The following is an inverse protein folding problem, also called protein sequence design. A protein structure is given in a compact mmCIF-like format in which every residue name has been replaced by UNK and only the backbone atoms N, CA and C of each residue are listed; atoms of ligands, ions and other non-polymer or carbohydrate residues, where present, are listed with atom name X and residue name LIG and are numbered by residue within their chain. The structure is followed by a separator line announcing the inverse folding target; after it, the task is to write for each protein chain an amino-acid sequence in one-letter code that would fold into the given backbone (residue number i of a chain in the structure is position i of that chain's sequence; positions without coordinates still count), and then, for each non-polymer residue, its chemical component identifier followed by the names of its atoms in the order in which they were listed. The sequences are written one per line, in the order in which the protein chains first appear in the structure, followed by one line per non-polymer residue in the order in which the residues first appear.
data_IF_852723882801
#
_entry.id   IF_852723882801
#
_cell.length_a   1.000
_cell.length_b   1.000
_cell.length_c   1.000
_cell.angle_alpha   90.00
_cell.angle_beta   90.00
_cell.angle_gamma   90.00
#
_symmetry.space_group_name_H-M   'P 1'
#
loop_
_entity.id
_entity.type
_entity.pdbx_description
1 polymer ?
#
# COMPACT_ATOMS: atom_id res chain seq x y z
N UNK A 1 -40.81 -143.91 156.80
CA UNK A 1 -40.51 -145.62 157.06
C UNK A 1 -40.29 -145.97 156.14
N UNK A 2 -39.49 -147.31 156.28
CA UNK A 2 -39.20 -148.62 155.24
C UNK A 2 -40.09 -149.07 154.04
N UNK A 3 -38.91 -149.11 153.13
CA UNK A 3 -39.76 -150.39 151.99
C UNK A 3 -41.20 -150.51 151.72
N UNK A 4 -41.63 -150.54 150.46
CA UNK A 4 -42.33 -151.27 150.36
C UNK A 4 -43.05 -150.87 149.09
N UNK A 5 -43.24 -151.50 147.74
CA UNK A 5 -43.16 -153.11 147.00
C UNK A 5 -43.12 -153.32 145.91
N UNK A 6 -43.66 -154.63 145.79
CA UNK A 6 -44.01 -155.37 144.42
C UNK A 6 -44.58 -155.42 143.44
N UNK A 7 -44.88 -155.14 142.01
CA UNK A 7 -45.86 -155.41 141.14
C UNK A 7 -45.97 -154.86 139.78
N UNK A 8 -44.96 -153.65 139.23
CA UNK A 8 -45.81 -153.16 138.03
C UNK A 8 -44.46 -153.58 136.92
N UNK A 9 -43.49 -154.56 137.01
CA UNK A 9 -41.97 -154.74 136.23
C UNK A 9 -42.05 -155.47 135.22
N UNK A 10 -43.22 -155.45 134.66
CA UNK A 10 -43.43 -156.83 133.57
C UNK A 10 -43.78 -155.77 132.10
N UNK A 11 -44.77 -154.38 132.05
CA UNK A 11 -44.91 -153.86 130.76
C UNK A 11 -44.52 -152.99 130.73
N UNK A 12 -43.41 -152.51 131.54
CA UNK A 12 -42.47 -151.40 131.12
C UNK A 12 -41.09 -151.95 129.65
N UNK A 13 -40.80 -152.95 130.21
CA UNK A 13 -39.74 -153.86 129.12
C UNK A 13 -40.36 -153.77 127.82
N UNK A 14 -42.08 -153.88 127.35
CA UNK A 14 -42.23 -154.35 125.79
C UNK A 14 -43.16 -152.56 125.05
N UNK A 15 -42.36 -151.77 126.16
CA UNK A 15 -42.24 -150.35 125.87
C UNK A 15 -41.65 -149.74 125.18
N UNK A 16 -40.47 -150.34 126.00
CA UNK A 16 -39.15 -149.64 125.41
C UNK A 16 -38.77 -149.83 124.12
N UNK A 17 -38.93 -151.02 124.22
CA UNK A 17 -38.69 -151.67 122.12
C UNK A 17 -39.15 -151.26 121.25
N UNK A 18 -40.47 -150.61 121.52
CA UNK A 18 -41.34 -149.87 120.01
C UNK A 18 -41.07 -148.99 120.07
N UNK A 19 -40.56 -147.77 120.82
CA UNK A 19 -39.84 -146.25 121.13
C UNK A 19 -38.72 -145.79 120.31
N UNK A 20 -37.98 -147.11 120.83
CA UNK A 20 -36.64 -147.05 119.44
C UNK A 20 -37.07 -147.25 118.42
N UNK A 21 -37.27 -148.08 117.57
CA UNK A 21 -37.66 -148.55 116.15
C UNK A 21 -38.72 -147.39 115.72
N UNK A 22 -38.87 -146.53 116.29
CA UNK A 22 -40.13 -145.45 115.88
C UNK A 22 -38.91 -144.16 115.87
N UNK A 23 -37.94 -144.00 116.96
CA UNK A 23 -36.82 -142.99 116.53
C UNK A 23 -36.40 -142.43 115.97
N UNK A 24 -35.43 -144.33 115.38
CA UNK A 24 -34.62 -143.81 114.34
C UNK A 24 -35.33 -143.76 112.92
N UNK A 25 -36.46 -143.97 112.66
CA UNK A 25 -36.81 -144.29 111.37
C UNK A 25 -37.13 -142.36 110.96
N UNK A 26 -37.37 -141.97 112.08
CA UNK A 26 -37.98 -140.55 112.20
C UNK A 26 -36.47 -139.27 111.99
N UNK A 27 -35.06 -139.97 112.49
CA UNK A 27 -34.32 -139.03 112.26
C UNK A 27 -34.09 -139.00 110.89
N UNK A 28 -33.84 -140.53 110.49
CA UNK A 28 -33.10 -140.76 108.85
C UNK A 28 -34.14 -139.95 107.98
N UNK A 29 -35.48 -139.31 108.12
CA UNK A 29 -36.18 -138.77 106.98
C UNK A 29 -35.66 -137.02 107.61
N UNK A 30 -35.70 -136.73 108.68
CA UNK A 30 -35.43 -135.10 108.93
C UNK A 30 -34.25 -134.88 108.31
N UNK A 31 -32.96 -135.59 108.11
CA UNK A 31 -31.56 -135.46 107.42
C UNK A 31 -31.74 -135.47 105.90
N UNK A 32 -32.82 -136.19 105.31
CA UNK A 32 -33.39 -135.80 103.73
C UNK A 32 -33.82 -134.90 103.34
N UNK A 33 -33.98 -133.59 104.19
CA UNK A 33 -35.57 -132.66 104.25
C UNK A 33 -34.34 -131.22 104.61
N UNK A 34 -33.57 -132.01 105.22
CA UNK A 34 -32.56 -130.08 105.79
C UNK A 34 -31.81 -129.76 104.42
N UNK A 35 -30.92 -131.29 103.49
CA UNK A 35 -30.50 -131.15 102.43
C UNK A 35 -30.78 -130.37 101.62
N UNK A 36 -31.78 -130.73 100.80
CA UNK A 36 -32.58 -130.48 99.84
C UNK A 36 -33.50 -128.50 100.15
N UNK A 37 -33.49 -128.50 101.55
CA UNK A 37 -33.74 -127.13 101.74
C UNK A 37 -32.57 -126.23 101.64
N UNK A 38 -31.62 -126.17 101.60
CA UNK A 38 -29.99 -125.57 101.80
C UNK A 38 -29.62 -125.15 100.47
N UNK A 39 -30.24 -126.21 99.65
CA UNK A 39 -29.73 -125.80 97.78
C UNK A 39 -30.53 -125.05 97.24
N UNK A 40 -31.93 -124.79 97.64
CA UNK A 40 -32.69 -124.39 97.13
C UNK A 40 -32.56 -122.94 97.51
N UNK A 41 -32.72 -122.36 98.92
CA UNK A 41 -32.11 -120.76 99.43
C UNK A 41 -30.88 -120.41 98.72
N UNK A 42 -29.99 -121.03 98.56
CA UNK A 42 -28.78 -120.46 97.39
C UNK A 42 -28.56 -119.72 96.30
N UNK A 43 -29.85 -120.36 95.48
CA UNK A 43 -30.28 -119.79 94.21
C UNK A 43 -31.24 -118.64 94.32
N UNK A 44 -31.94 -118.30 95.17
CA UNK A 44 -33.09 -117.35 95.66
C UNK A 44 -32.17 -115.52 96.09
N UNK A 45 -31.19 -116.42 96.51
CA UNK A 45 -30.43 -114.68 96.69
C UNK A 45 -29.49 -113.95 95.44
N UNK A 46 -29.43 -115.33 94.35
CA UNK A 46 -28.81 -114.74 93.08
C UNK A 46 -29.87 -114.14 91.91
N UNK A 47 -30.86 -114.13 92.11
CA UNK A 47 -32.34 -113.60 91.25
C UNK A 47 -32.65 -112.51 91.80
N UNK A 48 -32.82 -112.05 93.11
CA UNK A 48 -33.77 -110.71 93.66
C UNK A 48 -33.24 -109.88 93.10
N UNK A 49 -31.44 -109.06 93.19
CA UNK A 49 -30.44 -108.09 93.61
C UNK A 49 -30.76 -107.16 92.28
N UNK A 50 -30.59 -107.61 91.05
CA UNK A 50 -30.60 -107.35 89.94
C UNK A 50 -31.73 -106.05 89.41
N UNK A 51 -32.34 -105.87 90.29
CA UNK A 51 -33.67 -104.68 90.04
C UNK A 51 -33.89 -103.38 90.89
N UNK A 52 -33.14 -103.06 91.20
CA UNK A 52 -33.07 -101.62 92.23
C UNK A 52 -31.97 -100.70 91.78
N UNK A 53 -31.17 -101.18 91.31
CA UNK A 53 -29.89 -99.96 90.69
C UNK A 53 -30.32 -99.22 89.85
N UNK A 54 -31.48 -99.27 89.25
CA UNK A 54 -32.08 -98.48 88.12
C UNK A 54 -32.71 -97.55 88.44
N UNK A 55 -32.88 -97.22 89.91
CA UNK A 55 -33.84 -96.48 90.14
C UNK A 55 -32.82 -95.29 90.85
N UNK A 56 -31.71 -95.40 91.35
CA UNK A 56 -31.19 -94.19 92.04
C UNK A 56 -30.72 -93.26 90.66
N UNK A 57 -30.85 -93.44 89.41
CA UNK A 57 -30.32 -92.98 88.19
C UNK A 57 -31.57 -91.90 87.63
N UNK A 58 -32.82 -92.15 87.95
CA UNK A 58 -34.04 -91.19 87.55
C UNK A 58 -33.64 -90.08 88.40
N UNK A 59 -33.20 -89.98 89.83
CA UNK A 59 -33.31 -88.71 91.08
C UNK A 59 -32.64 -87.69 90.35
N UNK A 60 -31.42 -87.95 90.00
CA UNK A 60 -29.65 -87.19 89.58
C UNK A 60 -30.24 -86.34 88.69
N UNK A 61 -31.64 -87.07 87.46
CA UNK A 61 -31.94 -86.33 86.49
C UNK A 61 -33.04 -85.40 86.70
N UNK A 62 -33.66 -85.29 87.35
CA UNK A 62 -34.69 -84.27 88.37
C UNK A 62 -34.67 -83.18 88.32
N UNK A 63 -32.73 -82.87 89.38
CA UNK A 63 -32.53 -82.22 89.75
C UNK A 63 -32.04 -80.88 88.60
N UNK A 64 -31.60 -81.22 87.81
CA UNK A 64 -31.03 -80.87 86.28
C UNK A 64 -31.95 -80.17 85.88
N UNK A 65 -33.64 -80.41 85.94
CA UNK A 65 -34.75 -79.83 85.44
C UNK A 65 -35.28 -78.39 86.25
N UNK A 66 -34.68 -78.42 87.51
CA UNK A 66 -35.25 -77.25 88.23
C UNK A 66 -34.38 -76.15 88.08
N UNK A 67 -33.09 -75.93 87.98
CA UNK A 67 -32.50 -74.85 87.81
C UNK A 67 -32.33 -73.98 86.17
N UNK A 68 -32.94 -74.37 85.43
CA UNK A 68 -33.47 -73.92 83.72
C UNK A 68 -34.32 -72.68 83.55
N UNK A 69 -35.38 -72.80 84.96
CA UNK A 69 -36.69 -71.89 84.84
C UNK A 69 -35.95 -70.55 85.57
N UNK A 70 -34.91 -70.45 85.89
CA UNK A 70 -34.35 -69.16 86.60
C UNK A 70 -33.23 -68.28 85.30
N UNK A 71 -32.99 -68.52 84.50
CA UNK A 71 -32.49 -68.20 82.97
C UNK A 71 -33.26 -67.24 82.40
N UNK A 72 -34.55 -68.25 82.19
CA UNK A 72 -35.46 -67.58 80.83
C UNK A 72 -36.48 -66.64 81.53
N UNK A 73 -36.17 -66.01 83.01
CA UNK A 73 -36.52 -65.47 82.98
C UNK A 73 -35.94 -64.06 83.33
N UNK A 74 -34.54 -64.08 82.94
CA UNK A 74 -33.85 -63.05 82.70
C UNK A 74 -33.45 -62.35 81.67
N UNK A 75 -33.94 -63.59 80.79
CA UNK A 75 -33.80 -63.00 79.13
C UNK A 75 -34.81 -61.96 78.73
N UNK A 76 -36.16 -62.72 79.46
CA UNK A 76 -37.67 -61.64 79.07
C UNK A 76 -37.71 -60.76 79.40
N UNK A 77 -36.54 -60.17 80.74
CA UNK A 77 -36.70 -58.76 81.17
C UNK A 77 -35.32 -57.90 80.65
N UNK A 78 -34.27 -58.57 79.99
CA UNK A 78 -33.32 -57.81 78.52
C UNK A 78 -34.32 -57.77 77.13
N UNK A 79 -35.16 -58.49 76.98
CA UNK A 79 -35.65 -58.32 75.76
C UNK A 79 -36.81 -57.41 75.82
N UNK A 80 -37.25 -57.23 77.07
CA UNK A 80 -38.32 -55.84 77.46
C UNK A 80 -37.94 -54.64 77.62
N UNK A 81 -36.26 -54.59 77.39
CA UNK A 81 -35.32 -53.10 77.32
C UNK A 81 -34.48 -52.61 75.85
N UNK A 82 -34.68 -54.15 75.19
CA UNK A 82 -33.76 -53.86 74.09
C UNK A 82 -34.74 -54.12 73.15
N UNK A 83 -35.80 -54.31 72.69
CA UNK A 83 -37.14 -54.27 72.12
C UNK A 83 -37.38 -52.59 71.62
N UNK A 84 -37.62 -51.79 72.64
CA UNK A 84 -37.77 -50.67 72.00
C UNK A 84 -36.36 -50.00 71.91
N UNK A 85 -35.29 -50.14 72.56
CA UNK A 85 -34.08 -49.25 72.00
C UNK A 85 -34.05 -49.66 70.75
N UNK A 86 -34.33 -50.57 69.72
CA UNK A 86 -34.40 -51.58 68.45
C UNK A 86 -34.95 -50.84 67.76
N UNK A 87 -36.41 -50.36 68.24
CA UNK A 87 -37.54 -49.40 67.50
C UNK A 87 -37.20 -48.07 67.48
N UNK A 88 -36.89 -47.58 68.70
CA UNK A 88 -36.36 -46.02 68.86
C UNK A 88 -34.80 -46.22 67.92
N UNK A 89 -34.20 -47.01 67.58
CA UNK A 89 -33.34 -47.05 66.61
C UNK A 89 -33.71 -46.86 65.26
N UNK A 90 -34.88 -48.09 64.75
CA UNK A 90 -35.03 -47.98 63.79
C UNK A 90 -35.83 -46.81 63.08
N UNK A 91 -36.22 -46.18 64.15
CA UNK A 91 -37.06 -45.08 63.85
C UNK A 91 -36.11 -43.80 63.59
N UNK A 92 -35.24 -43.84 64.53
CA UNK A 92 -34.13 -42.84 64.31
C UNK A 92 -33.06 -43.12 62.99
N UNK A 93 -33.19 -43.80 62.15
CA UNK A 93 -32.54 -44.35 60.95
C UNK A 93 -33.70 -44.39 59.84
N UNK A 94 -35.24 -44.40 60.34
CA UNK A 94 -35.98 -43.73 59.02
C UNK A 94 -35.86 -42.88 58.77
N UNK A 95 -35.79 -41.87 59.85
CA UNK A 95 -35.93 -40.57 60.12
C UNK A 95 -34.37 -39.96 59.33
N UNK A 96 -33.35 -40.46 59.73
CA UNK A 96 -32.41 -40.24 58.92
C UNK A 96 -32.66 -40.54 57.74
N UNK A 97 -33.20 -41.41 56.99
CA UNK A 97 -33.06 -41.82 55.15
C UNK A 97 -33.77 -40.56 54.85
N UNK A 98 -35.15 -40.46 55.55
CA UNK A 98 -35.84 -39.34 55.25
C UNK A 98 -35.16 -37.88 54.64
N UNK A 99 -34.13 -37.36 56.06
CA UNK A 99 -33.67 -36.14 55.82
C UNK A 99 -32.67 -36.35 55.05
N UNK A 100 -32.19 -37.17 54.43
CA UNK A 100 -30.96 -37.81 53.55
C UNK A 100 -31.86 -37.73 52.09
N UNK A 101 -33.07 -38.29 52.29
CA UNK A 101 -33.88 -37.84 50.49
C UNK A 101 -34.36 -37.10 50.39
N UNK A 102 -34.32 -36.14 51.25
CA UNK A 102 -34.89 -34.65 51.11
C UNK A 102 -33.74 -34.02 50.90
N UNK A 103 -32.77 -34.03 51.36
CA UNK A 103 -31.23 -33.81 51.01
C UNK A 103 -30.67 -33.73 49.70
N UNK A 104 -31.13 -34.95 49.01
CA UNK A 104 -30.74 -35.47 48.09
C UNK A 104 -31.20 -34.84 46.45
N UNK A 105 -32.71 -34.93 47.07
CA UNK A 105 -33.26 -33.91 46.05
C UNK A 105 -33.42 -32.46 45.98
N UNK A 106 -32.99 -32.12 47.18
CA UNK A 106 -32.64 -30.12 47.23
C UNK A 106 -31.58 -30.02 46.71
N UNK A 107 -30.48 -31.37 47.11
CA UNK A 107 -29.32 -30.85 45.84
C UNK A 107 -29.25 -31.27 44.49
N UNK A 108 -30.45 -32.10 43.92
CA UNK A 108 -30.28 -32.29 42.61
C UNK A 108 -31.10 -31.00 41.97
N UNK A 109 -32.19 -30.45 42.67
CA UNK A 109 -32.46 -29.08 42.25
C UNK A 109 -31.70 -28.16 42.38
N UNK A 110 -31.00 -28.12 43.15
CA UNK A 110 -30.07 -26.77 43.38
C UNK A 110 -29.08 -26.99 42.27
N UNK A 111 -28.82 -28.20 41.55
CA UNK A 111 -27.60 -28.25 40.45
C UNK A 111 -28.24 -27.86 38.95
N UNK A 112 -29.75 -28.41 38.76
CA UNK A 112 -30.52 -28.16 37.78
C UNK A 112 -30.84 -26.73 37.57
N UNK A 113 -30.77 -25.94 39.18
CA UNK A 113 -31.39 -24.41 38.63
C UNK A 113 -29.97 -23.70 38.88
N UNK A 114 -28.65 -23.85 38.81
CA UNK A 114 -27.55 -23.67 38.62
C UNK A 114 -27.14 -24.10 36.93
N UNK A 115 -27.46 -25.02 36.71
CA UNK A 115 -27.56 -25.70 35.02
C UNK A 115 -28.17 -24.39 34.22
N UNK A 116 -29.41 -24.06 34.33
CA UNK A 116 -30.24 -23.85 34.17
C UNK A 116 -29.87 -22.03 34.02
N UNK A 117 -29.43 -21.45 35.31
CA UNK A 117 -29.13 -20.18 35.30
C UNK A 117 -27.40 -19.99 34.80
N UNK A 118 -26.24 -21.04 34.54
CA UNK A 118 -25.23 -21.34 33.89
C UNK A 118 -25.69 -21.20 32.43
N UNK A 119 -26.62 -22.01 31.92
CA UNK A 119 -26.92 -21.99 30.71
C UNK A 119 -27.63 -20.78 30.29
N UNK A 120 -28.73 -20.12 30.38
CA UNK A 120 -28.98 -18.75 30.44
C UNK A 120 -28.20 -17.27 30.47
N UNK A 121 -26.87 -17.45 31.83
CA UNK A 121 -25.87 -16.71 31.32
C UNK A 121 -25.02 -16.67 29.89
N UNK A 122 -25.02 -17.84 29.52
CA UNK A 122 -24.02 -18.44 28.45
C UNK A 122 -24.73 -18.03 27.48
N UNK A 123 -25.94 -17.06 27.03
CA UNK A 123 -26.63 -17.00 25.61
C UNK A 123 -26.63 -15.44 25.88
N UNK A 124 -26.66 -15.00 27.30
CA UNK A 124 -27.27 -13.58 27.53
C UNK A 124 -25.84 -12.32 27.35
N UNK A 125 -24.43 -13.43 27.61
CA UNK A 125 -23.07 -12.60 27.75
C UNK A 125 -22.45 -13.16 26.60
N UNK A 126 -22.05 -12.46 25.55
CA UNK A 126 -21.38 -13.06 24.48
C UNK A 126 -19.72 -13.37 25.51
N UNK A 127 -19.21 -14.73 24.89
CA UNK A 127 -18.02 -15.40 25.68
C UNK A 127 -16.92 -14.05 25.58
N UNK A 128 -16.24 -14.08 26.64
CA UNK A 128 -15.27 -13.22 26.67
C UNK A 128 -14.04 -13.41 25.52
N UNK A 129 -14.04 -14.42 24.75
CA UNK A 129 -13.60 -14.55 23.56
C UNK A 129 -14.05 -13.96 22.58
N UNK A 130 -15.51 -13.97 22.38
CA UNK A 130 -16.44 -13.15 21.19
C UNK A 130 -16.24 -11.80 21.21
N UNK A 131 -15.81 -11.33 22.54
CA UNK A 131 -16.15 -10.07 22.67
C UNK A 131 -14.66 -9.47 22.20
N UNK A 132 -13.22 -10.10 23.00
CA UNK A 132 -11.86 -9.92 22.17
C UNK A 132 -11.99 -9.77 20.96
N UNK A 133 -12.43 -10.57 19.52
CA UNK A 133 -12.30 -11.41 18.59
C UNK A 133 -13.20 -9.78 18.07
N UNK A 134 -14.48 -9.70 18.43
CA UNK A 134 -15.08 -7.97 17.81
C UNK A 134 -14.40 -7.05 17.88
N UNK A 135 -13.43 -6.44 19.32
CA UNK A 135 -12.83 -5.69 19.52
C UNK A 135 -11.02 -5.52 18.53
N UNK A 136 -10.55 -7.30 18.38
CA UNK A 136 -9.93 -7.26 17.20
C UNK A 136 -10.20 -6.93 15.99
N UNK A 137 -11.30 -7.18 15.46
CA UNK A 137 -11.50 -6.85 14.10
C UNK A 137 -11.92 -5.41 13.94
N UNK A 138 -12.46 -5.13 14.88
CA UNK A 138 -12.50 -3.31 15.20
C UNK A 138 -11.58 -2.60 15.32
N UNK A 139 -10.41 -2.98 15.66
CA UNK A 139 -9.33 -2.62 15.47
C UNK A 139 -8.21 -2.93 14.58
N UNK A 140 -8.58 -3.75 13.84
CA UNK A 140 -8.20 -3.68 12.73
C UNK A 140 -8.92 -3.21 11.47
N UNK A 141 -9.77 -2.97 11.37
CA UNK A 141 -10.64 -1.94 10.97
C UNK A 141 -10.66 -0.29 10.94
N UNK A 142 -10.34 0.07 12.07
CA UNK A 142 -9.48 1.33 12.34
C UNK A 142 -8.17 1.38 12.41
N UNK A 143 -7.29 0.41 11.82
CA UNK A 143 -6.29 0.80 11.64
C UNK A 143 -6.29 0.64 9.75
N UNK A 144 -6.54 -0.07 8.92
CA UNK A 144 -7.38 0.13 7.63
C UNK A 144 -7.84 1.65 7.24
N UNK A 145 -8.79 1.85 8.00
CA UNK A 145 -9.27 3.43 8.03
C UNK A 145 -8.23 4.56 8.28
N UNK A 146 -7.19 4.45 8.87
CA UNK A 146 -6.65 4.95 9.38
C UNK A 146 -5.44 5.30 8.71
N UNK A 147 -4.88 4.33 8.12
CA UNK A 147 -3.79 4.12 6.92
C UNK A 147 -4.88 4.38 5.94
N UNK A 148 -5.62 4.20 5.40
CA UNK A 148 -6.65 5.21 4.14
C UNK A 148 -6.69 6.87 4.18
N UNK A 149 -6.89 7.14 5.36
CA UNK A 149 -6.93 8.63 6.16
C UNK A 149 -5.57 9.24 5.62
N UNK A 150 -4.47 8.24 5.94
CA UNK A 150 -2.87 8.71 5.63
C UNK A 150 -2.89 8.88 4.31
N UNK A 151 -3.23 7.68 3.35
CA UNK A 151 -3.04 7.88 1.61
C UNK A 151 -3.79 8.73 1.22
N UNK A 152 -5.00 9.33 1.98
CA UNK A 152 -5.96 10.23 1.19
C UNK A 152 -5.46 11.89 1.56
N UNK A 153 -4.98 11.87 2.71
CA UNK A 153 -4.29 13.20 3.39
C UNK A 153 -3.05 13.49 2.94
N UNK A 154 -2.46 12.38 2.07
CA UNK A 154 -1.17 12.59 1.24
C UNK A 154 -1.26 12.83 0.03
N UNK A 155 -2.29 12.20 -0.22
CA UNK A 155 -2.59 12.80 -2.16
C UNK A 155 -3.61 14.12 -2.19
N UNK A 156 -3.80 14.60 -0.83
CA UNK A 156 -4.68 16.15 -1.42
C UNK A 156 -3.07 17.24 -0.89
N UNK A 157 -2.45 17.05 -0.19
CA UNK A 157 -0.99 17.56 -0.15
C UNK A 157 -0.31 17.81 -0.95
N UNK A 158 -0.06 16.38 -2.20
CA UNK A 158 0.02 16.43 -3.41
C UNK A 158 -0.45 17.20 -4.27
N UNK A 159 -1.57 17.19 -4.26
CA UNK A 159 -2.28 17.97 -5.46
C UNK A 159 -2.23 19.18 -5.00
N UNK A 160 -2.65 20.00 -4.26
CA UNK A 160 -2.25 21.49 -3.57
C UNK A 160 -0.88 21.58 -4.09
N UNK A 161 0.34 21.17 -3.60
CA UNK A 161 1.81 21.93 -4.13
C UNK A 161 1.60 21.59 -5.93
N UNK A 162 0.85 20.31 -6.53
CA UNK A 162 1.01 20.59 -7.96
C UNK A 162 0.15 21.97 -8.51
N UNK A 163 -0.99 21.79 -7.85
CA UNK A 163 -1.81 23.23 -8.46
C UNK A 163 -0.71 24.39 -8.36
N UNK A 164 0.11 24.74 -7.19
CA UNK A 164 0.71 25.90 -7.06
C UNK A 164 1.97 26.13 -8.03
N UNK A 165 2.58 24.68 -8.22
CA UNK A 165 3.50 24.67 -9.24
C UNK A 165 3.18 24.90 -10.74
N UNK A 166 1.54 24.52 -10.94
CA UNK A 166 1.19 24.60 -12.47
C UNK A 166 0.84 26.17 -12.18
N UNK A 167 0.35 26.84 -11.32
CA UNK A 167 -0.16 28.01 -11.48
C UNK A 167 1.19 28.93 -11.37
N UNK A 168 1.95 28.84 -10.80
CA UNK A 168 3.84 29.39 -11.21
C UNK A 168 4.14 29.14 -12.55
N UNK A 169 4.02 28.11 -13.05
CA UNK A 169 4.43 27.37 -14.13
C UNK A 169 3.37 28.23 -15.73
N UNK A 170 1.93 28.54 -15.01
CA UNK A 170 1.13 29.64 -16.21
C UNK A 170 1.73 30.32 -16.07
N UNK A 171 2.24 31.22 -15.08
CA UNK A 171 2.86 32.75 -14.77
C UNK A 171 3.97 32.88 -15.91
N UNK A 172 4.69 31.89 -15.81
CA UNK A 172 6.53 31.92 -16.52
C UNK A 172 5.81 31.46 -18.28
N UNK A 173 4.95 31.20 -18.45
CA UNK A 173 4.27 30.80 -19.89
C UNK A 173 3.64 32.53 -20.25
N UNK A 174 3.03 32.76 -19.54
CA UNK A 174 1.84 34.13 -20.16
C UNK A 174 3.59 34.80 -20.37
N UNK A 175 4.66 35.34 -19.18
CA UNK A 175 5.38 35.88 -19.39
C UNK A 175 6.15 35.77 -20.39
N UNK A 176 6.56 34.61 -20.86
CA UNK A 176 7.35 33.96 -22.28
C UNK A 176 6.48 34.22 -23.61
N UNK A 177 5.41 34.04 -23.84
CA UNK A 177 4.15 34.54 -24.73
C UNK A 177 4.70 36.22 -25.17
N UNK A 178 4.39 36.92 -23.96
CA UNK A 178 4.49 38.29 -24.04
C UNK A 178 5.94 38.78 -24.84
N UNK A 179 6.82 38.26 -24.20
CA UNK A 179 8.70 38.00 -24.76
C UNK A 179 8.56 38.13 -26.51
N UNK A 180 8.02 36.69 -26.65
CA UNK A 180 7.68 36.12 -27.69
C UNK A 180 6.92 37.09 -28.81
N UNK A 181 5.92 37.52 -28.65
CA UNK A 181 5.44 38.72 -29.14
C UNK A 181 6.08 39.66 -29.37
N UNK A 182 7.23 40.28 -28.18
CA UNK A 182 7.92 41.18 -28.97
C UNK A 182 9.41 41.19 -29.71
N UNK A 183 9.42 39.72 -29.39
CA UNK A 183 10.66 39.48 -30.73
C UNK A 183 10.14 38.90 -32.03
N UNK A 184 9.09 38.15 -32.06
CA UNK A 184 7.70 38.52 -33.20
C UNK A 184 7.66 39.85 -33.88
N UNK A 185 7.13 40.79 -33.20
CA UNK A 185 7.01 41.89 -33.84
C UNK A 185 8.47 42.58 -34.12
N UNK A 186 9.75 42.54 -33.78
CA UNK A 186 10.78 42.95 -34.39
C UNK A 186 11.07 41.73 -35.38
N UNK A 187 11.25 40.63 -35.66
CA UNK A 187 11.15 39.95 -36.35
C UNK A 187 10.86 40.29 -37.98
N UNK A 188 9.13 40.83 -37.61
CA UNK A 188 8.30 40.82 -38.40
C UNK A 188 8.35 42.19 -39.50
N UNK A 189 9.58 43.18 -38.97
CA UNK A 189 9.82 44.57 -39.02
C UNK A 189 11.21 44.54 -39.86
N UNK A 190 11.95 44.45 -39.13
CA UNK A 190 13.69 44.00 -39.51
C UNK A 190 14.52 43.13 -39.23
N UNK A 191 13.61 41.58 -38.87
CA UNK A 191 14.39 40.79 -38.76
C UNK A 191 14.53 39.31 -39.76
N UNK A 192 16.06 39.07 -40.11
CA UNK A 192 16.39 38.13 -40.66
C UNK A 192 17.30 36.97 -40.37
N UNK A 193 17.40 35.49 -40.54
CA UNK A 193 18.77 35.18 -40.50
C UNK A 193 20.37 35.98 -40.86
N UNK A 194 20.23 36.17 -42.11
CA UNK A 194 21.24 36.79 -42.58
C UNK A 194 21.37 38.46 -42.12
N UNK A 195 20.69 39.05 -41.44
CA UNK A 195 20.38 40.53 -41.61
C UNK A 195 19.89 41.69 -42.72
N UNK A 196 19.07 40.65 -44.14
CA UNK A 196 19.22 41.54 -45.14
C UNK A 196 17.67 42.41 -45.03
N UNK A 197 17.11 41.93 -44.55
CA UNK A 197 15.70 43.13 -44.58
C UNK A 197 15.50 44.20 -43.83
N UNK A 198 17.01 44.14 -42.45
CA UNK A 198 17.32 45.11 -41.99
C UNK A 198 18.55 46.13 -43.28
N UNK A 199 19.35 45.51 -43.82
CA UNK A 199 20.26 46.37 -44.32
C UNK A 199 19.12 46.98 -45.82
N UNK A 200 18.54 46.42 -46.05
CA UNK A 200 17.64 46.35 -47.62
C UNK A 200 17.18 47.59 -46.90
N UNK A 201 16.42 47.77 -45.58
CA UNK A 201 15.63 48.84 -45.16
C UNK A 201 17.01 49.70 -45.27
N UNK A 202 17.71 50.02 -44.34
CA UNK A 202 18.69 51.15 -44.20
C UNK A 202 19.42 51.61 -45.59
N UNK A 203 19.64 50.53 -46.40
CA UNK A 203 20.06 51.02 -47.85
C UNK A 203 18.98 51.57 -48.67
N UNK A 204 17.59 51.36 -48.32
CA UNK A 204 16.29 52.15 -48.92
C UNK A 204 16.48 53.91 -48.51
N UNK A 205 16.62 54.16 -47.35
CA UNK A 205 16.86 55.11 -46.78
C UNK A 205 18.30 55.85 -47.15
N UNK A 206 19.21 55.37 -47.32
CA UNK A 206 20.35 55.91 -47.89
C UNK A 206 20.62 56.10 -49.64
N UNK A 207 19.27 55.46 -50.32
CA UNK A 207 19.11 55.65 -51.50
C UNK A 207 17.94 56.33 -51.94
N UNK A 208 17.22 57.03 -50.75
CA UNK A 208 16.24 57.82 -51.05
C UNK A 208 17.18 59.39 -50.97
N UNK A 209 18.35 59.31 -50.26
CA UNK A 209 19.09 60.16 -50.17
C UNK A 209 19.73 60.14 -51.25
N UNK A 210 20.19 59.42 -51.95
CA UNK A 210 20.98 59.58 -53.43
C UNK A 210 20.03 60.13 -54.25
N UNK A 211 18.62 59.31 -54.41
CA UNK A 211 18.42 60.63 -55.23
C UNK A 211 17.12 61.80 -55.27
N UNK A 212 17.49 62.34 -54.12
CA UNK A 212 17.44 63.44 -53.80
C UNK A 212 19.04 64.02 -54.39
N UNK A 213 20.11 63.73 -53.99
CA UNK A 213 21.33 64.28 -54.33
C UNK A 213 21.06 64.31 -56.04
N UNK A 214 20.89 63.43 -56.75
CA UNK A 214 21.25 63.01 -57.91
C UNK A 214 19.76 63.73 -58.87
N UNK A 215 18.37 63.58 -58.01
CA UNK A 215 17.67 64.92 -58.81
C UNK A 215 18.32 66.44 -58.94
N UNK A 216 18.66 66.94 -57.60
CA UNK A 216 19.36 68.30 -57.43
C UNK A 216 20.42 68.55 -58.67
N UNK A 217 20.73 67.76 -58.75
CA UNK A 217 22.22 67.59 -60.37
C UNK A 217 21.21 67.11 -61.76
N UNK A 218 20.23 66.10 -61.45
CA UNK A 218 19.55 66.06 -63.12
C UNK A 218 19.10 67.33 -63.58
N UNK A 219 18.49 68.33 -62.52
CA UNK A 219 17.48 69.32 -62.07
C UNK A 219 18.48 70.50 -62.86
N UNK A 220 20.07 70.47 -62.92
CA UNK A 220 20.36 71.71 -63.90
C UNK A 220 21.10 70.84 -64.98
N UNK A 221 20.57 69.88 -65.29
CA UNK A 221 21.23 69.32 -67.15
C UNK A 221 19.57 68.99 -67.80
N UNK A 222 18.81 68.48 -66.86
CA UNK A 222 17.41 67.98 -67.86
C UNK A 222 16.33 68.48 -66.66
N UNK A 223 15.18 69.39 -67.18
CA UNK A 223 13.56 69.63 -66.44
C UNK A 223 13.09 68.72 -66.95
N UNK A 224 13.01 67.79 -67.84
CA UNK A 224 12.02 66.67 -68.37
C UNK A 224 11.60 65.33 -67.30
N UNK A 225 13.43 64.90 -66.52
CA UNK A 225 13.00 63.84 -66.08
C UNK A 225 12.81 64.47 -63.98
N UNK A 226 12.60 63.16 -63.29
CA UNK A 226 12.85 63.27 -61.66
C UNK A 226 12.87 61.79 -61.48
N UNK A 227 14.10 61.37 -61.01
CA UNK A 227 14.01 60.13 -60.09
C UNK A 227 13.14 59.74 -59.14
N UNK A 228 12.82 58.56 -58.84
CA UNK A 228 11.37 58.22 -57.84
C UNK A 228 12.22 57.25 -57.52
N UNK A 229 11.92 56.97 -56.19
CA UNK A 229 12.28 55.04 -56.11
C UNK A 229 11.07 54.61 -56.11
N UNK A 230 11.27 53.27 -56.55
CA UNK A 230 10.03 52.26 -56.36
C UNK A 230 9.36 51.89 -55.29
N UNK A 231 8.09 51.95 -54.87
CA UNK A 231 7.34 51.84 -54.17
C UNK A 231 7.69 50.10 -53.68
N UNK A 232 7.23 49.36 -54.17
CA UNK A 232 7.77 47.72 -54.22
C UNK A 232 9.08 47.54 -53.56
N UNK A 233 10.03 47.76 -54.69
CA UNK A 233 11.05 47.17 -54.67
C UNK A 233 12.20 48.68 -54.22
N UNK A 234 12.68 48.28 -53.26
CA UNK A 234 13.17 49.28 -52.10
C UNK A 234 14.87 49.91 -52.46
N UNK A 235 15.22 49.53 -54.10
CA UNK A 235 16.59 49.86 -54.41
C UNK A 235 15.69 49.31 -55.44
N UNK A 236 15.17 49.85 -55.90
CA UNK A 236 15.17 50.44 -57.82
C UNK A 236 14.15 51.47 -58.28
N UNK A 237 14.98 52.58 -59.66
CA UNK A 237 14.66 53.07 -59.55
C UNK A 237 13.59 53.42 -60.83
N UNK A 238 12.81 54.47 -60.57
CA UNK A 238 11.89 54.72 -61.65
C UNK A 238 11.88 56.08 -62.46
N UNK A 239 11.60 56.86 -63.41
CA UNK A 239 11.41 57.61 -63.79
C UNK A 239 10.14 58.53 -64.19
N UNK A 240 9.62 59.81 -63.39
CA UNK A 240 8.92 60.60 -63.71
C UNK A 240 8.76 61.37 -64.49
N UNK A 241 8.33 61.38 -66.28
CA UNK A 241 8.24 62.37 -67.26
C UNK A 241 7.33 63.31 -67.77
N UNK A 242 8.36 64.58 -66.88
CA UNK A 242 7.45 65.56 -66.82
C UNK A 242 6.85 65.94 -68.51
N UNK A 243 7.37 65.91 -69.21
CA UNK A 243 6.94 66.18 -70.68
C UNK A 243 5.98 65.39 -70.92
N UNK A 244 5.26 64.41 -70.12
CA UNK A 244 4.34 63.03 -70.79
C UNK A 244 3.30 63.02 -69.65
N UNK A 245 3.09 64.33 -68.83
CA UNK A 245 2.29 64.21 -68.27
C UNK A 245 2.39 63.74 -66.37
N UNK A 246 3.49 63.65 -66.57
CA UNK A 246 4.34 63.26 -65.04
C UNK A 246 4.09 61.92 -65.15
N UNK A 247 3.90 61.02 -66.24
CA UNK A 247 3.98 59.47 -65.93
C UNK A 247 4.94 58.45 -65.35
N UNK A 248 5.17 57.97 -64.83
CA UNK A 248 5.66 56.97 -64.03
C UNK A 248 6.54 56.05 -64.94
N UNK A 249 7.62 55.79 -65.17
CA UNK A 249 8.64 54.90 -65.97
C UNK A 249 9.56 54.45 -65.19
N UNK A 250 9.77 52.78 -66.11
CA UNK A 250 11.15 52.15 -65.19
C UNK A 250 12.54 52.84 -66.25
N UNK A 251 13.47 53.39 -65.61
CA UNK A 251 14.51 53.69 -66.01
C UNK A 251 14.72 52.53 -67.54
N UNK A 252 14.71 51.66 -66.95
CA UNK A 252 14.80 50.35 -68.19
C UNK A 252 14.36 51.02 -69.90
N UNK A 253 13.31 51.52 -69.57
CA UNK A 253 12.92 52.71 -71.03
C UNK A 253 13.63 53.37 -71.37
N UNK A 254 14.71 54.05 -71.04
CA UNK A 254 15.02 55.37 -71.30
C UNK A 254 15.98 55.07 -73.11
N UNK A 255 15.83 56.24 -74.09
CA UNK A 255 16.93 56.21 -74.59
C UNK A 255 18.48 56.39 -74.10
N UNK A 256 19.25 56.02 -75.04
CA UNK A 256 20.44 55.94 -74.77
C UNK A 256 21.26 57.24 -74.29
N UNK A 257 20.63 58.48 -74.36
CA UNK A 257 21.34 59.43 -74.31
C UNK A 257 21.00 59.76 -72.57
N UNK A 258 19.26 60.12 -72.57
CA UNK A 258 18.71 60.01 -71.82
C UNK A 258 19.62 59.25 -70.15
N UNK A 259 19.25 57.77 -70.41
CA UNK A 259 20.35 56.61 -69.54
C UNK A 259 21.41 57.19 -69.38
N UNK A 260 22.51 57.85 -70.21
CA UNK A 260 23.73 58.62 -69.56
C UNK A 260 23.35 59.32 -68.60
N UNK A 261 22.24 60.95 -68.92
CA UNK A 261 22.21 61.46 -68.13
C UNK A 261 21.62 61.49 -66.90
N UNK A 262 21.10 60.60 -66.72
CA UNK A 262 20.52 59.35 -65.37
C UNK A 262 21.65 58.96 -64.48
N UNK A 263 22.33 58.44 -65.49
CA UNK A 263 23.35 57.66 -64.50
C UNK A 263 24.26 58.73 -64.38
N UNK A 264 25.04 59.59 -64.99
CA UNK A 264 26.22 60.83 -64.93
C UNK A 264 25.32 61.54 -63.27
N UNK A 265 24.14 61.80 -63.25
CA UNK A 265 23.40 62.71 -62.34
C UNK A 265 23.59 61.89 -60.78
N UNK A 266 23.43 60.23 -61.07
CA UNK A 266 23.45 59.71 -59.95
C UNK A 266 24.58 59.33 -59.55
N UNK A 267 26.09 59.33 -60.46
CA UNK A 267 27.31 59.16 -60.21
C UNK A 267 27.67 61.01 -59.44
N UNK A 268 27.27 61.97 -60.07
CA UNK A 268 27.41 63.22 -59.02
C UNK A 268 26.95 62.94 -57.54
N UNK A 269 25.43 62.44 -57.51
CA UNK A 269 24.74 62.49 -56.50
C UNK A 269 25.45 61.39 -55.29
N UNK A 270 25.86 60.51 -55.76
CA UNK A 270 26.66 59.56 -54.87
C UNK A 270 28.52 60.41 -54.81
N UNK A 271 28.78 61.10 -55.92
CA UNK A 271 30.28 61.76 -55.11
C UNK A 271 29.84 62.56 -54.03
N UNK A 272 28.55 63.44 -53.76
CA UNK A 272 28.49 64.22 -52.90
C UNK A 272 28.03 63.56 -51.14
N UNK A 273 27.15 62.54 -51.68
CA UNK A 273 26.89 62.49 -50.12
C UNK A 273 28.50 61.08 -49.70
N UNK A 274 29.28 61.37 -50.52
CA UNK A 274 30.61 60.25 -49.98
C UNK A 274 31.58 61.68 -48.89
N UNK A 275 30.53 62.33 -48.22
CA UNK A 275 31.15 63.19 -47.52
C UNK A 275 32.11 62.91 -45.98
N UNK A 276 31.29 62.03 -45.61
CA UNK A 276 31.44 61.99 -44.10
C UNK A 276 32.10 60.27 -43.06
N UNK A 277 32.03 59.33 -44.67
CA UNK A 277 32.85 58.27 -44.05
C UNK A 277 34.37 57.63 -45.22
N UNK A 278 33.68 57.73 -46.45
CA UNK A 278 34.38 57.77 -47.63
C UNK A 278 34.54 58.71 -48.34
N UNK A 279 35.61 59.48 -49.13
CA UNK A 279 35.56 60.38 -49.54
C UNK A 279 35.64 60.22 -51.08
N UNK A 280 34.94 60.41 -52.32
CA UNK A 280 35.01 60.07 -53.26
C UNK A 280 35.94 61.25 -53.86
N UNK A 281 37.00 61.52 -53.76
CA UNK A 281 38.04 63.15 -54.41
C UNK A 281 37.79 62.74 -55.79
N UNK A 282 38.27 61.49 -56.56
CA UNK A 282 38.07 61.59 -57.85
C UNK A 282 37.29 60.53 -58.47
N UNK A 283 36.53 61.36 -59.93
CA UNK A 283 35.32 60.40 -60.67
C UNK A 283 36.17 60.24 -62.07
N UNK A 284 35.94 59.02 -62.45
CA UNK A 284 36.67 58.81 -64.18
C UNK A 284 35.19 58.51 -64.91
N UNK A 285 35.14 59.17 -65.68
CA UNK A 285 33.25 58.90 -66.68
C UNK A 285 34.10 58.80 -68.06
N UNK A 286 33.66 57.43 -68.52
CA UNK A 286 34.21 56.77 -69.78
C UNK A 286 32.91 56.73 -70.54
N UNK A 287 33.08 56.73 -71.60
CA UNK A 287 32.22 56.73 -73.35
C UNK A 287 31.18 57.27 -72.65
N UNK A 288 29.93 57.81 -73.18
CA UNK A 288 28.39 57.84 -73.23
C UNK A 288 28.49 59.12 -73.13
N UNK A 289 29.02 60.47 -73.70
CA UNK A 289 28.64 61.68 -74.22
C UNK A 289 28.76 61.98 -75.85
N UNK A 290 28.91 60.87 -76.51
CA UNK A 290 28.48 60.80 -78.20
C UNK A 290 26.90 60.64 -78.44
N UNK A 291 26.24 60.12 -77.46
CA UNK A 291 24.95 59.62 -77.41
C UNK A 291 24.08 61.07 -77.25
N UNK A 292 24.18 62.22 -76.52
CA UNK A 292 23.98 63.25 -76.38
C UNK A 292 23.74 64.12 -77.76
N UNK A 293 23.13 64.96 -77.62
CA UNK A 293 22.85 66.22 -78.55
C UNK A 293 24.16 67.51 -77.79
N UNK A 294 24.68 68.40 -79.05
CA UNK A 294 25.33 69.90 -78.80
C UNK A 294 24.70 70.10 -77.41
N UNK A 295 23.25 70.07 -77.26
CA UNK A 295 22.35 71.35 -76.12
C UNK A 295 22.67 70.51 -74.74
N UNK A 296 22.39 68.76 -74.77
CA UNK A 296 22.87 68.33 -73.30
C UNK A 296 24.15 68.43 -72.74
N UNK A 297 25.00 67.98 -74.00
CA UNK A 297 26.63 67.41 -73.83
C UNK A 297 26.88 69.13 -72.99
N UNK A 298 26.37 70.50 -73.71
CA UNK A 298 27.48 71.45 -72.94
C UNK A 298 26.67 71.79 -71.61
N UNK A 299 25.58 71.20 -70.89
CA UNK A 299 24.46 71.61 -70.14
C UNK A 299 25.32 70.51 -69.20
N UNK A 300 25.82 69.10 -69.66
CA UNK A 300 26.26 68.12 -68.79
C UNK A 300 27.88 69.15 -68.36
N UNK A 301 28.60 69.44 -69.01
CA UNK A 301 30.19 70.04 -69.33
C UNK A 301 30.23 70.85 -68.24
N UNK A 302 29.37 72.11 -67.80
CA UNK A 302 28.93 73.14 -67.07
C UNK A 302 28.68 72.56 -65.52
N UNK A 303 28.00 71.56 -65.45
CA UNK A 303 27.86 70.88 -64.67
C UNK A 303 28.72 69.90 -63.86
N UNK A 304 29.55 69.87 -64.79
CA UNK A 304 30.88 68.88 -64.40
C UNK A 304 32.06 70.18 -64.24
N UNK A 305 31.63 71.30 -64.73
CA UNK A 305 32.67 72.15 -64.14
C UNK A 305 32.58 73.08 -62.98
N UNK A 306 30.80 72.96 -62.65
CA UNK A 306 30.62 73.69 -61.10
C UNK A 306 31.18 72.50 -59.87
N UNK A 307 31.32 71.16 -60.42
CA UNK A 307 31.93 70.41 -59.14
C UNK A 307 33.30 70.01 -59.22
N UNK A 308 34.21 70.63 -60.31
CA UNK A 308 35.30 70.46 -60.08
C UNK A 308 36.13 71.79 -59.40
N UNK A 309 34.88 73.36 -58.79
CA UNK A 309 35.24 74.04 -58.38
C UNK A 309 34.63 73.79 -56.39
N UNK A 310 33.95 72.66 -56.33
CA UNK A 310 34.28 71.55 -54.98
C UNK A 310 35.51 71.16 -54.23
N UNK A 311 36.24 71.35 -55.40
CA UNK A 311 37.58 70.11 -55.13
C UNK A 311 37.97 69.12 -55.52
N UNK A 312 36.62 68.66 -56.42
CA UNK A 312 36.46 67.18 -56.95
C UNK A 312 37.57 66.95 -58.31
N UNK A 313 38.41 65.94 -58.47
CA UNK A 313 38.88 65.93 -59.67
C UNK A 313 38.27 64.53 -61.01
N UNK A 314 37.53 65.54 -61.65
CA UNK A 314 36.64 64.65 -62.73
C UNK A 314 37.95 64.44 -63.93
N UNK A 315 37.58 62.94 -64.11
CA UNK A 315 38.69 62.50 -65.36
C UNK A 315 37.54 62.03 -66.46
N UNK A 316 37.67 62.73 -67.57
CA UNK A 316 37.00 62.11 -68.77
C UNK A 316 37.15 61.39 -69.51
N UNK A 317 36.88 60.48 -70.23
CA UNK A 317 37.38 59.34 -71.45
C UNK A 317 36.44 59.33 -72.81
N UNK A 318 36.41 60.36 -73.55
CA UNK A 318 35.69 60.35 -74.68
C UNK A 318 36.18 60.32 -75.90
N UNK A 319 36.11 59.86 -77.28
CA UNK A 319 35.96 60.32 -79.07
C UNK A 319 35.70 61.49 -79.34
N UNK A 320 34.61 62.05 -78.68
CA UNK A 320 33.46 63.33 -78.79
C UNK A 320 34.40 64.67 -79.33
N UNK A 321 34.27 65.30 -80.11
CA UNK A 321 34.94 66.43 -80.43
C UNK A 321 35.02 67.79 -79.61
N UNK A 322 33.84 67.85 -79.34
CA UNK A 322 33.02 68.92 -78.79
C UNK A 322 34.01 69.18 -77.26
N UNK A 323 34.10 67.90 -76.95
CA UNK A 323 34.84 67.76 -75.62
C UNK A 323 36.29 68.31 -75.96
N UNK A 324 36.92 68.08 -76.70
CA UNK A 324 38.12 68.16 -76.77
C UNK A 324 38.36 69.80 -77.04
N UNK A 325 37.31 70.71 -77.17
CA UNK A 325 37.56 72.03 -76.99
C UNK A 325 37.56 72.93 -76.03
N UNK A 326 36.41 72.36 -75.00
CA UNK A 326 35.72 72.54 -73.80
C UNK A 326 37.20 71.96 -72.52
N UNK A 327 37.65 71.16 -72.60
CA UNK A 327 39.04 70.82 -71.56
C UNK A 327 40.30 70.85 -72.16
N UNK A 328 40.50 71.87 -71.67
CA UNK A 328 42.18 72.39 -72.38
C UNK A 328 43.11 71.32 -71.30
N UNK A 329 42.84 70.54 -70.28
CA UNK A 329 43.99 69.84 -70.20
C UNK A 329 43.80 68.59 -70.82
N UNK A 330 44.82 67.44 -71.49
CA UNK A 330 44.32 66.11 -72.43
C UNK A 330 45.37 65.77 -72.21
N UNK A 331 44.90 64.54 -72.06
CA UNK A 331 45.96 63.18 -72.11
C UNK A 331 45.53 62.30 -73.51
N UNK A 332 46.56 62.85 -74.58
CA UNK A 332 46.16 62.26 -76.18
C UNK A 332 46.66 61.04 -76.37
N UNK A 333 45.61 59.92 -77.07
CA UNK A 333 46.22 58.40 -77.12
C UNK A 333 46.52 59.00 -78.65
N UNK A 334 47.60 58.54 -79.36
CA UNK A 334 48.14 58.15 -80.46
C UNK A 334 48.23 56.51 -81.29
N UNK A 335 47.51 56.51 -81.90
CA UNK A 335 47.56 54.79 -82.44
C UNK A 335 49.12 55.09 -83.67
N UNK A 336 49.76 54.22 -82.99
CA UNK A 336 51.26 53.92 -83.98
C UNK A 336 50.74 52.66 -84.90
N UNK A 337 51.40 52.87 -86.19
CA UNK A 337 51.15 51.59 -87.44
C UNK A 337 51.29 50.35 -87.12
N UNK A 338 51.88 50.28 -86.04
CA UNK A 338 52.56 49.06 -85.60
C UNK A 338 51.76 48.05 -84.44
N UNK A 339 50.44 48.88 -84.30
CA UNK A 339 49.02 48.45 -83.00
C UNK A 339 49.78 48.74 -81.79
N UNK A 340 51.04 49.82 -81.58
CA UNK A 340 51.05 50.49 -80.43
C UNK A 340 50.32 51.85 -80.04
N UNK A 341 50.05 52.11 -78.94
CA UNK A 341 50.02 53.46 -78.74
C UNK A 341 50.72 54.57 -78.22
N UNK A 342 51.25 55.71 -78.50
CA UNK A 342 52.34 56.55 -77.60
C UNK A 342 50.64 57.43 -77.24
N UNK A 343 51.00 57.74 -75.79
CA UNK A 343 50.07 59.01 -74.93
C UNK A 343 50.92 59.80 -74.51
N UNK A 344 50.57 61.23 -74.98
CA UNK A 344 50.98 62.67 -74.93
C UNK A 344 50.38 63.39 -74.31
N UNK A 345 50.50 64.47 -73.33
CA UNK A 345 49.98 64.91 -72.54
C UNK A 345 50.64 65.55 -71.20
N UNK A 346 49.94 67.04 -70.40
CA UNK A 346 50.66 66.92 -69.60
C UNK A 346 51.15 65.63 -68.13
N UNK A 347 52.04 65.89 -67.39
CA UNK A 347 52.36 64.96 -66.88
C UNK A 347 52.60 63.22 -67.21
N UNK A 348 52.87 63.27 -68.25
CA UNK A 348 53.37 61.93 -69.32
C UNK A 348 54.69 61.80 -69.63
N UNK A 349 55.12 60.80 -68.85
CA UNK A 349 56.67 60.91 -69.33
C UNK A 349 56.65 59.54 -70.22
N UNK A 350 57.84 59.36 -70.82
CA UNK A 350 58.20 57.94 -71.52
C UNK A 350 59.41 57.37 -70.43
N UNK A 351 58.46 56.23 -69.55
CA UNK A 351 59.71 55.22 -69.16
C UNK A 351 60.85 54.96 -70.24
N UNK A 352 62.35 55.04 -70.29
CA UNK A 352 62.94 55.07 -70.85
C UNK A 352 63.77 53.21 -70.63
#
# INVERSE_FOLDING_TARGET
PREQGQGAKTQKALKESLLENLHSNIEGLRGRIEESQKELHGLLERYGVAHDSDFKDLSTRRDAYKNRTTEEASLEKELATLCPQLDATMTLIQKETETLADHTADIKARKQEIEQLTAQRCEIVPSSDALRQTLVEGQKEQTVLQQSIGALREKVQRNEEMKDKRASHAQAIEAQQQELLRWRDLHLLIGSADGKKFRDFAQGLTFEMLIHRANSQLQKMSDRYLLVRDRMHSLELNVIDNYQGGEERSTKNLSGGESFIVSLALALGLSQMSSQKVRVESLFLDEGFGTLDEEALDTALETLSGLQEEGKSIGVISHVAALKERISTQIRILADAAGRSQICGPGCARLD
#
